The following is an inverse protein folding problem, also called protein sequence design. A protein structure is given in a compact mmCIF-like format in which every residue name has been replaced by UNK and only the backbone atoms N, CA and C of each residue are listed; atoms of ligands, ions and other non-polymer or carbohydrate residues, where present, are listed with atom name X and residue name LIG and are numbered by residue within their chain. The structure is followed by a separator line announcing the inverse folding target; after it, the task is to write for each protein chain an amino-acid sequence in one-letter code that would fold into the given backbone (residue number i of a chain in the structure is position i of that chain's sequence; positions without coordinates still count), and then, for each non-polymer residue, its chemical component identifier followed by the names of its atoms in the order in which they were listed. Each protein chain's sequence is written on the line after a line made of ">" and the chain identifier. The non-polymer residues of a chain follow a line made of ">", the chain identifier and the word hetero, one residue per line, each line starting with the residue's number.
data_IF_293220977692
#
_entry.id   IF_293220977692
#
_cell.length_a   1.000
_cell.length_b   1.000
_cell.length_c   1.000
_cell.angle_alpha   90.00
_cell.angle_beta   90.00
_cell.angle_gamma   90.00
#
_symmetry.space_group_name_H-M   'P 1'
#
loop_
_entity.id
_entity.type
_entity.pdbx_description
1 polymer ?
#
# COMPACT_ATOMS: atom_id res chain seq x y z
N UNK A 1 -3.84 25.53 -18.13
CA UNK A 1 -3.39 25.41 -16.49
C UNK A 1 -3.11 23.84 -16.37
N UNK A 2 -1.42 23.51 -16.19
CA UNK A 2 -0.93 22.33 -15.80
C UNK A 2 -1.47 21.84 -14.58
N UNK A 3 -1.98 21.50 -14.28
CA UNK A 3 -2.59 21.17 -13.34
C UNK A 3 -0.78 20.35 -12.45
N UNK A 4 -0.38 20.61 -11.57
CA UNK A 4 0.75 20.17 -11.23
C UNK A 4 0.42 18.70 -10.84
N UNK A 5 1.49 17.84 -11.87
CA UNK A 5 0.81 16.21 -11.16
C UNK A 5 1.49 15.92 -9.70
N UNK A 6 1.56 16.87 -9.07
CA UNK A 6 2.69 16.52 -7.42
C UNK A 6 1.32 16.65 -6.69
N UNK A 7 0.36 17.46 -7.18
CA UNK A 7 -0.97 18.15 -6.37
C UNK A 7 -2.24 16.78 -6.53
N UNK A 8 -1.98 16.14 -8.03
CA UNK A 8 -2.81 15.34 -8.25
C UNK A 8 -2.41 14.14 -7.48
N UNK A 9 -1.14 13.47 -7.02
CA UNK A 9 -1.23 12.20 -6.35
C UNK A 9 -1.38 11.66 -5.16
N UNK A 10 -1.67 12.91 -4.28
CA UNK A 10 -2.07 13.33 -2.81
C UNK A 10 -3.41 14.21 -2.25
N UNK A 11 -4.31 13.88 -3.25
CA UNK A 11 -6.03 14.81 -3.18
C UNK A 11 -6.14 14.33 -1.52
N UNK A 12 -6.94 14.96 -0.41
CA UNK A 12 -7.51 14.46 0.62
C UNK A 12 -8.53 13.51 0.34
N UNK A 13 -9.25 13.34 -1.21
CA UNK A 13 -10.22 12.52 -1.23
C UNK A 13 -8.69 10.77 -1.51
N UNK A 14 -8.12 10.73 -1.68
CA UNK A 14 -7.33 9.73 -1.95
C UNK A 14 -6.44 9.37 -0.57
N UNK A 15 -6.36 9.96 0.51
CA UNK A 15 -5.68 9.72 1.67
C UNK A 15 -6.72 9.02 2.45
N UNK A 16 -8.44 9.73 2.54
CA UNK A 16 -9.52 9.29 2.79
C UNK A 16 -9.75 7.78 2.40
N UNK A 17 -9.31 7.96 0.95
CA UNK A 17 -9.62 5.89 0.07
C UNK A 17 -8.84 5.44 0.94
N UNK A 18 -7.34 5.35 1.18
CA UNK A 18 -6.41 4.96 1.64
C UNK A 18 -6.60 4.47 2.65
N UNK A 19 -7.09 5.72 3.63
CA UNK A 19 -7.43 5.07 4.94
C UNK A 19 -8.45 4.29 5.18
N UNK A 20 -9.39 4.26 4.65
CA UNK A 20 -10.83 3.50 4.66
C UNK A 20 -10.50 1.96 4.15
N UNK A 21 -9.73 1.55 3.08
CA UNK A 21 -9.44 0.57 2.83
C UNK A 21 -8.24 0.00 3.48
N UNK A 22 -7.85 0.69 4.50
CA UNK A 22 -6.94 0.31 5.45
C UNK A 22 -7.82 -0.62 6.75
N UNK A 23 -8.79 0.57 7.45
CA UNK A 23 -9.55 0.29 8.40
C UNK A 23 -10.38 -0.87 7.61
N UNK A 24 -10.63 -1.29 6.77
CA UNK A 24 -11.47 -2.71 5.97
C UNK A 24 -10.55 -3.66 6.45
N UNK A 25 -9.43 -3.80 5.80
CA UNK A 25 -8.19 -4.71 5.68
C UNK A 25 -7.64 -4.91 7.40
N UNK A 26 -7.48 -4.42 8.20
CA UNK A 26 -7.02 -4.12 9.84
C UNK A 26 -8.55 -4.84 10.47
N UNK A 27 -8.70 -5.85 10.99
CA UNK A 27 -9.38 -6.47 12.07
C UNK A 27 -9.47 -6.00 13.40
N UNK A 28 -8.10 -5.40 13.84
CA UNK A 28 -7.75 -4.57 15.10
C UNK A 28 -7.50 -2.83 14.54
N UNK A 29 -8.28 -2.09 14.87
CA UNK A 29 -7.97 -0.94 14.88
C UNK A 29 -6.83 -0.47 15.95
N UNK A 30 -6.47 -1.04 16.84
CA UNK A 30 -5.61 -0.29 17.65
C UNK A 30 -4.48 -1.19 17.63
N UNK A 31 -4.42 -2.41 17.01
CA UNK A 31 -2.92 -2.73 16.66
C UNK A 31 -2.78 -3.28 15.78
N UNK A 32 -3.84 -2.64 14.62
CA UNK A 32 -3.04 -1.97 12.80
C UNK A 32 -3.66 -3.40 12.03
N UNK A 33 -2.75 -3.62 11.05
CA UNK A 33 -3.08 -5.33 10.49
C UNK A 33 -1.80 -6.06 10.65
N UNK A 34 -1.98 -7.52 11.18
CA UNK A 34 -0.96 -8.69 10.56
C UNK A 34 -0.25 -8.35 9.44
N UNK A 35 0.65 -8.89 9.24
CA UNK A 35 1.38 -9.54 7.88
C UNK A 35 0.94 -9.83 6.90
N UNK A 36 -0.24 -11.18 6.56
CA UNK A 36 -0.57 -11.75 6.37
C UNK A 36 -1.69 -11.11 5.83
N UNK A 37 -3.07 -9.94 6.64
CA UNK A 37 -3.70 -9.09 6.26
C UNK A 37 -3.30 -8.28 5.11
N UNK A 38 -2.12 -7.45 5.65
CA UNK A 38 -1.10 -6.71 5.30
C UNK A 38 -1.29 -7.03 3.40
N UNK A 39 -0.47 -8.46 3.55
CA UNK A 39 0.07 -9.39 2.44
C UNK A 39 -0.71 -9.68 1.02
N UNK A 40 -2.08 -9.88 1.79
CA UNK A 40 -3.60 -10.49 1.35
C UNK A 40 -4.30 -9.40 0.87
N UNK A 41 -3.99 -8.29 1.46
CA UNK A 41 -5.01 -7.27 0.83
C UNK A 41 -4.01 -6.24 0.11
N UNK A 42 -3.16 -6.21 -0.38
CA UNK A 42 -1.42 -5.92 -1.30
C UNK A 42 -2.12 -6.81 -2.97
N UNK A 43 -2.19 -7.76 -2.40
CA UNK A 43 -2.28 -9.11 -3.34
C UNK A 43 -3.37 -8.89 -4.19
N UNK A 44 -4.25 -8.07 -3.84
CA UNK A 44 -5.60 -7.95 -4.57
C UNK A 44 -5.50 -7.10 -5.51
N UNK A 45 -4.78 -6.38 -5.58
CA UNK A 45 -4.28 -5.42 -6.91
C UNK A 45 -3.41 -6.08 -8.05
N UNK A 46 -3.25 -7.35 -8.48
CA UNK A 46 -2.55 -8.20 -9.18
C UNK A 46 -1.12 -8.25 -9.18
N UNK A 47 -0.75 -7.51 -8.05
CA UNK A 47 0.91 -8.46 -7.73
C UNK A 47 1.07 -9.02 -6.43
N UNK A 48 1.18 -10.31 -6.14
CA UNK A 48 1.27 -11.40 -5.35
C UNK A 48 2.81 -10.78 -4.41
N UNK A 49 1.69 -10.30 -3.10
CA UNK A 49 3.04 -9.84 -1.77
C UNK A 49 3.02 -11.14 -0.77
N UNK A 50 3.90 -11.52 -0.01
CA UNK A 50 3.90 -12.20 0.97
C UNK A 50 4.24 -11.50 2.67
N UNK A 51 3.33 -12.27 3.39
CA UNK A 51 3.35 -11.95 5.01
C UNK A 51 5.54 -11.13 4.83
N UNK A 52 6.57 -12.28 4.67
CA UNK A 52 7.87 -11.70 5.11
C UNK A 52 8.25 -10.37 4.28
N UNK A 53 7.53 -10.45 2.88
CA UNK A 53 7.55 -9.05 2.28
C UNK A 53 6.91 -7.96 2.83
N UNK A 54 5.70 -8.40 3.69
CA UNK A 54 4.95 -7.01 4.56
C UNK A 54 5.89 -6.42 5.73
N UNK A 55 5.97 -7.86 6.43
CA UNK A 55 7.16 -7.35 7.37
C UNK A 55 8.62 -6.23 7.33
N UNK A 56 8.72 -6.46 6.54
CA UNK A 56 10.15 -5.65 5.54
C UNK A 56 9.35 -3.96 5.99
N UNK A 57 8.02 -3.99 6.14
CA UNK A 57 7.66 -2.24 6.49
C UNK A 57 7.59 -2.40 7.74
N UNK A 58 7.54 -3.38 8.55
CA UNK A 58 7.26 -3.39 10.45
C UNK A 58 8.40 -2.38 10.47
N UNK A 59 8.53 -1.11 10.72
CA UNK A 59 9.56 -0.11 10.67
C UNK A 59 9.72 0.13 12.54
N UNK A 60 8.97 0.42 12.81
CA UNK A 60 9.09 0.30 14.84
C UNK A 60 9.01 -1.03 15.24
N UNK A 61 8.96 -1.90 14.58
CA UNK A 61 8.89 -3.38 14.95
C UNK A 61 7.78 -3.89 16.12
N UNK A 62 6.72 -3.36 16.24
CA UNK A 62 5.74 -3.68 16.96
C UNK A 62 5.00 -5.02 16.62
N UNK A 63 5.42 -5.91 15.24
CA UNK A 63 4.81 -7.15 14.99
C UNK A 63 3.53 -6.77 14.27
N UNK A 64 2.84 -5.36 13.58
CA UNK A 64 1.87 -4.94 12.67
C UNK A 64 2.26 -4.12 11.86
N UNK A 65 1.23 -3.53 11.08
CA UNK A 65 1.60 -2.77 10.35
C UNK A 65 0.68 -1.96 10.30
N UNK A 66 1.06 -0.46 10.72
CA UNK A 66 0.55 0.35 11.17
C UNK A 66 0.17 1.33 9.62
N UNK A 67 -1.07 2.27 9.55
CA UNK A 67 -1.37 3.37 8.85
C UNK A 67 0.04 3.57 8.16
N UNK A 68 0.73 4.32 8.37
CA UNK A 68 1.71 5.20 7.83
C UNK A 68 2.59 3.69 6.85
N UNK A 69 3.23 2.56 7.68
CA UNK A 69 3.98 1.44 7.15
C UNK A 69 2.86 0.83 6.14
N UNK A 70 1.55 1.28 6.25
CA UNK A 70 0.91 0.54 5.11
C UNK A 70 0.73 1.62 4.02
N UNK A 71 1.06 2.73 4.13
CA UNK A 71 0.94 3.67 2.68
C UNK A 71 2.61 3.58 1.82
N UNK A 72 3.69 3.24 3.11
CA UNK A 72 4.95 3.31 2.38
C UNK A 72 5.04 1.95 1.83
N UNK A 73 4.34 0.82 1.91
CA UNK A 73 4.10 -0.54 1.44
C UNK A 73 3.32 -0.35 -0.20
N UNK A 74 1.97 0.75 -0.06
CA UNK A 74 1.21 0.84 -1.02
C UNK A 74 2.28 1.19 -1.68
N UNK A 75 3.30 2.71 -1.96
CA UNK A 75 3.38 3.09 -2.57
C UNK A 75 4.68 2.44 -3.54
N UNK A 76 5.38 2.00 -2.54
CA UNK A 76 6.32 0.58 -3.67
C UNK A 76 5.77 -0.19 -4.31
N UNK A 77 4.59 -0.92 -3.74
CA UNK A 77 3.61 -1.78 -4.55
C UNK A 77 3.24 -1.04 -5.74
N UNK A 78 2.55 0.07 -5.73
CA UNK A 78 2.08 0.87 -6.87
C UNK A 78 3.15 1.18 -8.00
N UNK A 79 4.03 1.64 -7.35
CA UNK A 79 5.47 1.70 -8.28
C UNK A 79 6.20 0.76 -9.25
N UNK A 80 5.98 -0.51 -8.29
CA UNK A 80 6.42 -1.51 -9.22
C UNK A 80 5.28 -2.02 -10.50
N UNK A 81 3.91 -2.14 -10.00
CA UNK A 81 3.19 -2.25 -11.03
C UNK A 81 2.59 -1.63 -12.45
N UNK A 82 3.41 0.14 -12.14
CA UNK A 82 3.56 1.07 -13.27
C UNK A 82 4.85 0.25 -14.11
N UNK A 83 5.27 -0.13 -13.28
CA UNK A 83 6.83 -0.27 -13.79
C UNK A 83 6.81 -1.96 -14.78
N UNK A 84 6.32 -2.68 -14.18
CA UNK A 84 5.60 -3.99 -14.84
C UNK A 84 4.58 -3.60 -16.15
N UNK A 85 3.79 -2.94 -15.89
CA UNK A 85 2.71 -2.11 -17.18
C UNK A 85 3.65 -1.97 -18.18
N UNK A 86 4.81 -0.56 -17.76
CA UNK A 86 5.56 -0.02 -18.90
C UNK A 86 6.48 -1.16 -19.70
N UNK A 87 6.97 -2.04 -18.84
CA UNK A 87 7.61 -3.09 -19.35
C UNK A 87 7.38 -4.24 -20.01
N UNK A 88 5.56 -4.25 -19.85
CA UNK A 88 4.92 -5.21 -21.15
C UNK A 88 4.60 -4.42 -22.06
N UNK A 89 4.21 -3.11 -22.28
CA UNK A 89 4.26 -1.78 -23.13
C UNK A 89 5.13 -1.93 -24.07
N UNK A 90 6.30 -2.30 -24.03
CA UNK A 90 7.62 -2.15 -24.88
C UNK A 90 8.45 -3.70 -25.00
N UNK A 91 7.53 -4.53 -24.70
CA UNK A 91 7.86 -6.28 -25.01
C UNK A 91 7.03 -6.64 -26.40
#
# INVERSE_FOLDING_TARGET
>A
MVQDAKNLYYSLDWFQQMKKQYDEASSDRCLGMSFDEAARHISKDGLSMTADEAKEFDENHDGSINFEEYLTMRFKYDALREGNMRGRLLA
#
